data_IF_624809126318
#
_entry.id   IF_624809126318
#
_cell.length_a   1.000
_cell.length_b   1.000
_cell.length_c   1.000
_cell.angle_alpha   90.00
_cell.angle_beta   90.00
_cell.angle_gamma   90.00
#
_symmetry.space_group_name_H-M   'P 1'
#
loop_
_entity.id
_entity.type
_entity.pdbx_description
1 polymer ?
#
# COMPACT_ATOMS: atom_id res chain seq x y z
N UNK A 1 -5.08 9.00 -17.89
CA UNK A 1 -5.39 10.26 -16.98
C UNK A 1 -5.80 9.65 -15.50
N UNK A 2 -4.78 9.33 -14.81
CA UNK A 2 -5.35 8.99 -13.50
C UNK A 2 -5.61 9.99 -12.52
N UNK A 3 -6.85 10.02 -11.73
CA UNK A 3 -7.66 11.01 -10.92
C UNK A 3 -6.42 11.20 -9.67
N UNK A 4 -6.75 12.77 -9.73
CA UNK A 4 -5.52 13.22 -8.55
C UNK A 4 -6.42 12.84 -7.14
N UNK A 5 -7.40 12.60 -7.12
CA UNK A 5 -8.08 12.39 -5.98
C UNK A 5 -8.33 10.80 -5.55
N UNK A 6 -8.71 10.46 -4.12
CA UNK A 6 -9.11 8.96 -4.16
C UNK A 6 -10.28 8.98 -2.97
N UNK A 7 -11.49 8.49 -2.99
CA UNK A 7 -12.49 8.37 -2.27
C UNK A 7 -11.75 7.76 -0.58
N UNK A 8 -12.72 7.72 0.54
CA UNK A 8 -12.37 7.28 1.22
C UNK A 8 -12.61 6.09 1.12
N UNK A 9 -12.76 4.92 0.48
CA UNK A 9 -12.43 3.50 0.65
C UNK A 9 -11.07 3.71 -0.14
N UNK A 10 -10.66 4.10 -1.39
CA UNK A 10 -9.57 3.96 -1.80
C UNK A 10 -8.07 4.29 -0.80
N UNK A 11 -8.40 5.62 -0.17
CA UNK A 11 -7.60 6.09 0.83
C UNK A 11 -7.40 4.93 2.08
N UNK A 12 -8.27 4.33 1.97
CA UNK A 12 -8.19 3.96 3.66
C UNK A 12 -7.65 2.44 3.26
N UNK A 13 -7.77 2.13 1.63
CA UNK A 13 -7.47 0.77 0.88
C UNK A 13 -6.13 1.19 1.23
N UNK A 14 -4.95 1.70 0.57
CA UNK A 14 -3.73 2.59 0.32
C UNK A 14 -3.06 2.55 1.95
N UNK A 15 -3.34 2.96 2.66
CA UNK A 15 -3.06 3.00 3.82
C UNK A 15 -3.21 1.61 4.89
N UNK A 16 -3.93 0.55 3.97
CA UNK A 16 -3.97 -0.84 4.59
C UNK A 16 -5.53 -0.04 6.17
N UNK A 17 -6.02 0.34 5.82
CA UNK A 17 -6.89 0.37 7.71
C UNK A 17 -8.29 0.26 6.97
N UNK A 18 -9.42 0.55 8.07
CA UNK A 18 -10.65 0.75 7.97
C UNK A 18 -10.88 2.18 7.45
N UNK A 19 -12.03 2.51 6.62
CA UNK A 19 -12.84 3.44 6.29
C UNK A 19 -12.64 4.77 7.44
N UNK A 20 -13.70 3.97 8.77
CA UNK A 20 -13.79 4.53 9.91
C UNK A 20 -12.57 5.35 10.58
N UNK A 21 -11.08 4.13 10.44
CA UNK A 21 -9.81 4.47 10.61
C UNK A 21 -9.18 5.92 10.01
N UNK A 22 -9.86 5.66 8.80
CA UNK A 22 -9.19 6.57 7.47
C UNK A 22 -10.17 8.09 8.16
N UNK A 23 -11.19 7.76 8.70
CA UNK A 23 -11.71 9.19 8.64
C UNK A 23 -10.63 10.02 9.92
N UNK A 24 -10.68 8.96 10.85
CA UNK A 24 -10.37 9.64 12.19
C UNK A 24 -8.91 9.92 12.13
N UNK A 25 -8.12 9.35 11.17
CA UNK A 25 -6.95 10.03 10.76
C UNK A 25 -7.02 11.23 9.76
N UNK A 26 -8.06 11.57 9.00
CA UNK A 26 -8.00 12.62 8.33
C UNK A 26 -8.23 14.09 9.26
N UNK A 27 -9.35 13.49 9.93
CA UNK A 27 -9.71 14.34 11.47
C UNK A 27 -8.13 15.09 11.80
N UNK A 28 -7.62 13.98 12.54
CA UNK A 28 -6.66 13.97 12.70
C UNK A 28 -5.19 15.29 12.21
N UNK A 29 -4.99 14.49 10.70
CA UNK A 29 -4.28 15.31 9.70
C UNK A 29 -4.74 16.81 9.42
N UNK A 30 -6.09 16.54 9.93
CA UNK A 30 -7.08 18.49 8.65
C UNK A 30 -7.07 18.20 7.69
N UNK A 31 -7.68 17.19 7.12
CA UNK A 31 -7.19 17.10 5.64
C UNK A 31 -8.78 17.13 5.58
N UNK A 32 -9.10 18.21 4.19
CA UNK A 32 -9.94 18.91 3.62
C UNK A 32 -10.70 17.54 2.65
N UNK A 33 -12.11 16.94 3.44
CA UNK A 33 -12.83 16.15 2.03
C UNK A 33 -13.57 17.17 1.07
N UNK A 34 -13.39 16.46 -0.20
CA UNK A 34 -14.53 17.56 -1.43
C UNK A 34 -14.99 16.53 -1.70
N UNK A 35 -16.23 17.03 -1.56
CA UNK A 35 -17.76 16.12 -1.94
C UNK A 35 -17.77 16.29 -3.59
N UNK A 36 -17.76 15.32 -4.21
CA UNK A 36 -18.35 14.96 -5.40
C UNK A 36 -19.71 14.22 -5.45
N UNK A 37 -20.57 14.00 -5.95
CA UNK A 37 -21.78 13.85 -5.49
C UNK A 37 -22.63 12.93 -4.04
N UNK A 38 -22.65 11.80 -3.91
CA UNK A 38 -22.20 11.09 -2.70
C UNK A 38 -21.47 10.89 -1.96
N UNK A 39 -19.90 11.25 -2.46
CA UNK A 39 -18.65 10.70 -1.94
C UNK A 39 -17.47 11.73 -1.87
N UNK A 40 -17.20 11.94 -0.62
CA UNK A 40 -16.01 12.51 -0.02
C UNK A 40 -14.62 11.55 -0.75
N UNK A 41 -14.05 13.08 -1.81
CA UNK A 41 -12.82 12.50 -2.05
C UNK A 41 -11.81 13.35 -1.27
N UNK A 42 -10.45 12.84 -1.33
CA UNK A 42 -9.34 13.49 -0.95
C UNK A 42 -8.05 13.47 -1.85
N UNK A 43 -7.27 14.43 -1.61
CA UNK A 43 -6.12 14.88 -2.34
C UNK A 43 -5.38 13.50 -2.49
N UNK A 44 -4.69 12.66 -3.23
CA UNK A 44 -4.12 11.81 -3.50
C UNK A 44 -2.67 11.79 -3.28
N UNK A 45 -1.72 13.05 -3.13
CA UNK A 45 -0.59 13.27 -2.50
C UNK A 45 -0.97 13.20 -1.54
N UNK A 46 -1.65 13.75 -0.95
CA UNK A 46 -1.21 13.48 1.08
C UNK A 46 -1.46 12.15 1.44
N UNK A 47 -2.12 11.77 0.68
CA UNK A 47 -2.24 9.79 1.03
C UNK A 47 -1.28 9.53 1.23
N UNK A 48 -0.60 9.45 -0.36
CA UNK A 48 0.15 9.11 -0.79
C UNK A 48 2.23 9.41 0.21
N UNK A 49 2.16 10.71 0.55
CA UNK A 49 2.86 11.05 1.85
C UNK A 49 2.63 10.26 3.04
N UNK A 50 1.44 10.29 3.62
CA UNK A 50 1.36 9.52 4.69
C UNK A 50 1.76 8.19 4.66
N UNK A 51 1.37 6.99 3.45
CA UNK A 51 1.51 5.73 2.86
C UNK A 51 3.56 5.79 2.90
N UNK A 52 3.72 6.77 2.30
CA UNK A 52 5.58 6.56 2.66
C UNK A 52 6.09 6.69 4.06
N UNK A 53 5.48 7.82 4.84
CA UNK A 53 5.81 8.36 5.81
C UNK A 53 5.73 6.88 7.26
N UNK A 54 4.47 6.29 6.40
CA UNK A 54 3.96 4.68 7.33
C UNK A 54 5.09 3.73 7.46
N UNK A 55 5.67 3.69 6.10
CA UNK A 55 6.41 2.56 6.08
C UNK A 55 7.71 2.88 6.30
N UNK A 56 7.96 4.38 5.96
CA UNK A 56 9.32 4.56 6.67
C UNK A 56 9.69 4.42 7.89
N UNK A 57 8.29 4.78 8.76
CA UNK A 57 8.33 4.47 10.56
C UNK A 57 8.19 2.80 10.58
N UNK A 58 7.26 2.00 9.54
CA UNK A 58 7.76 0.67 10.11
C UNK A 58 8.70 0.01 9.56
N UNK A 59 9.61 0.51 8.93
CA UNK A 59 10.97 0.09 8.15
C UNK A 59 12.21 0.34 9.27
N UNK A 60 12.00 1.83 10.10
CA UNK A 60 12.71 2.45 11.22
C UNK A 60 12.45 1.33 12.54
N UNK A 61 11.37 0.95 12.77
CA UNK A 61 10.84 0.07 13.82
C UNK A 61 11.37 -1.42 13.47
N UNK A 62 11.91 -1.87 12.79
CA UNK A 62 11.91 -3.37 12.08
C UNK A 62 13.32 -3.80 13.06
N UNK A 63 13.15 -4.53 13.83
CA UNK A 63 14.46 -5.39 14.19
C UNK A 63 15.85 -6.46 13.02
N UNK A 64 16.38 -6.66 13.02
CA UNK A 64 17.30 -7.23 12.01
C UNK A 64 16.27 -8.42 11.92
N UNK A 65 16.13 -9.32 13.23
CA UNK A 65 15.12 -10.49 13.19
C UNK A 65 13.98 -10.12 12.30
N UNK A 66 13.01 -9.32 12.46
CA UNK A 66 12.08 -9.00 11.62
C UNK A 66 12.33 -8.73 10.03
N UNK A 67 13.24 -8.37 9.99
CA UNK A 67 13.70 -7.71 8.47
C UNK A 67 14.39 -9.56 7.84
N UNK A 68 14.91 -9.72 8.55
CA UNK A 68 15.48 -10.91 7.83
C UNK A 68 14.30 -11.88 7.77
N UNK A 69 13.26 -12.27 8.52
CA UNK A 69 12.11 -13.34 8.40
C UNK A 69 11.58 -12.88 6.80
N UNK A 70 10.76 -11.00 7.17
CA UNK A 70 10.30 -10.76 5.99
C UNK A 70 10.96 -11.07 4.41
N UNK A 71 12.35 -10.75 4.50
CA UNK A 71 12.98 -11.00 3.02
C UNK A 71 13.25 -12.35 2.76
N UNK A 72 13.33 -13.28 3.52
CA UNK A 72 13.21 -14.87 3.40
C UNK A 72 11.90 -15.17 2.90
N UNK A 73 10.81 -14.38 3.73
CA UNK A 73 9.65 -14.68 3.24
C UNK A 73 9.24 -14.22 2.12
N UNK A 74 10.15 -12.91 1.22
CA UNK A 74 9.18 -12.66 -0.21
C UNK A 74 10.09 -13.37 -1.04
N UNK A 75 11.38 -13.70 -0.60
CA UNK A 75 12.38 -14.85 -1.44
C UNK A 75 11.61 -16.14 -2.20
N UNK A 76 10.81 -16.56 -0.61
CA UNK A 76 9.92 -18.08 -1.08
C UNK A 76 9.16 -17.22 -1.93
N UNK A 77 8.47 -16.44 -1.63
CA UNK A 77 7.44 -16.15 -2.91
C UNK A 77 8.10 -16.07 -4.55
N UNK A 78 8.77 -15.05 -4.44
CA UNK A 78 9.41 -15.32 -5.88
C UNK A 78 9.94 -16.33 -6.11
N UNK A 79 10.43 -17.26 -5.79
CA UNK A 79 11.01 -18.71 -5.89
C UNK A 79 9.68 -19.77 -6.24
N UNK A 80 8.32 -19.53 -5.63
CA UNK A 80 7.10 -19.61 -5.47
C UNK A 80 7.17 -20.21 -7.28
N UNK A 81 6.79 -18.57 -7.81
CA UNK A 81 6.89 -18.36 -9.19
C UNK A 81 7.02 -18.44 -10.15
N UNK A 82 8.74 -18.51 -10.00
CA UNK A 82 10.09 -18.47 -11.12
C UNK A 82 9.62 -20.02 -11.33
N UNK A 83 9.33 -21.38 -10.39
CA UNK A 83 8.65 -22.44 -10.66
C UNK A 83 8.11 -22.61 -11.31
N UNK A 84 6.68 -22.22 -11.54
CA UNK A 84 5.69 -21.71 -12.53
C UNK A 84 5.73 -21.00 -13.45
N UNK A 85 6.87 -20.32 -13.82
CA UNK A 85 7.42 -19.77 -15.35
C UNK A 85 6.82 -18.19 -15.24
N UNK A 86 6.32 -18.17 -13.59
CA UNK A 86 5.84 -16.41 -13.64
C UNK A 86 6.98 -15.53 -13.32
N UNK A 87 7.30 -14.35 -13.32
CA UNK A 87 8.24 -13.24 -13.19
C UNK A 87 7.18 -12.46 -12.39
N UNK A 88 7.60 -12.35 -11.07
CA UNK A 88 6.71 -11.28 -10.42
C UNK A 88 7.63 -10.68 -9.13
N UNK A 89 7.48 -8.97 -9.31
CA UNK A 89 8.41 -8.23 -8.35
C UNK A 89 8.02 -8.32 -6.88
N UNK A 90 8.55 -9.09 -6.23
CA UNK A 90 8.03 -9.05 -4.80
C UNK A 90 8.74 -7.90 -4.04
N UNK A 91 8.09 -7.40 -2.69
CA UNK A 91 9.47 -6.33 -2.03
C UNK A 91 9.11 -6.59 -0.37
N UNK A 92 9.64 -6.49 0.28
CA UNK A 92 9.74 -6.73 1.64
C UNK A 92 9.45 -5.16 1.99
N UNK A 93 8.57 -4.61 2.52
CA UNK A 93 8.30 -3.21 2.88
C UNK A 93 8.12 -3.42 4.43
N UNK A 94 8.51 -3.54 5.53
CA UNK A 94 8.55 -3.09 6.75
C UNK A 94 8.41 -4.90 7.15
N UNK A 95 7.71 -4.88 8.21
CA UNK A 95 6.73 -6.24 8.24
C UNK A 95 6.28 -7.21 7.14
N UNK A 96 5.62 -6.60 5.97
CA UNK A 96 4.70 -6.59 4.80
C UNK A 96 5.15 -7.04 3.89
N UNK A 97 4.69 -8.21 3.32
CA UNK A 97 5.27 -8.47 1.44
C UNK A 97 4.60 -7.98 0.83
N UNK A 98 5.08 -7.07 -0.23
CA UNK A 98 4.14 -6.97 -1.38
C UNK A 98 4.29 -7.33 -2.59
N UNK A 99 3.61 -7.60 -3.63
CA UNK A 99 4.35 -8.66 -4.54
C UNK A 99 3.01 -7.81 -6.15
N UNK A 100 3.98 -7.77 -6.53
CA UNK A 100 3.71 -7.08 -8.14
C UNK A 100 3.90 -8.06 -9.30
N UNK A 101 2.90 -8.56 -10.16
CA UNK A 101 3.64 -9.24 -11.06
C UNK A 101 3.67 -8.79 -12.51
N UNK A 102 4.90 -8.98 -12.68
CA UNK A 102 5.53 -8.01 -13.79
C UNK A 102 5.19 -8.46 -15.10
N UNK A 103 5.06 -9.32 -15.29
CA UNK A 103 4.61 -9.77 -17.10
C UNK A 103 2.87 -10.26 -16.86
N UNK A 104 2.24 -9.56 -17.68
CA UNK A 104 1.03 -9.31 -17.84
C UNK A 104 0.43 -10.76 -18.46
N UNK A 105 -0.84 -11.35 -17.80
CA UNK A 105 -1.94 -11.95 -19.04
C UNK A 105 -2.68 -10.59 -19.90
N UNK A 106 -2.61 -10.67 -21.08
CA UNK A 106 -3.93 -9.83 -22.40
C UNK A 106 -5.19 -10.03 -20.88
N UNK A 107 -6.48 -9.25 -21.25
CA UNK A 107 -7.42 -9.19 -20.93
C UNK A 107 -7.99 -10.09 -21.81
N UNK A 108 -8.77 -11.41 -20.91
CA UNK A 108 -9.50 -12.12 -21.90
C UNK A 108 -10.82 -12.00 -20.31
#
# INVERSE_FOLDING_TARGET
MQSDRLTSAEAAEALCMTVQGFYRLAKKRQWSAIEIGPHQTYERSRIEAEVTDRLKRKQSRMTPAVRAHTEKCAETIRQYWAERGHEIHVEAVGSDIRSDLVNGLPRR
#
